data_IF_505953917313
#
_entry.id   IF_505953917313
#
_cell.length_a   1.000
_cell.length_b   1.000
_cell.length_c   1.000
_cell.angle_alpha   90.00
_cell.angle_beta   90.00
_cell.angle_gamma   90.00
#
_symmetry.space_group_name_H-M   'P 1'
#
loop_
_entity.id
_entity.type
_entity.pdbx_description
1 polymer ?
#
# COMPACT_ATOMS: atom_id res chain seq x y z
N UNK A 1 8.92 -2.67 -4.76
CA UNK A 1 9.07 -1.34 -4.21
C UNK A 1 10.05 -0.39 -4.98
N UNK A 2 10.94 -1.00 -5.05
CA UNK A 2 12.25 0.30 -5.73
C UNK A 2 11.68 0.85 -7.25
N UNK A 3 11.05 0.56 -7.72
CA UNK A 3 10.51 1.48 -9.19
C UNK A 3 9.81 2.12 -8.62
N UNK A 4 8.17 1.90 -7.72
CA UNK A 4 7.52 2.90 -7.48
C UNK A 4 8.82 3.69 -6.45
N UNK A 5 9.40 3.60 -5.59
CA UNK A 5 10.11 4.67 -5.16
C UNK A 5 11.08 6.08 -6.28
N UNK A 6 11.55 5.30 -7.28
CA UNK A 6 12.00 6.02 -8.30
C UNK A 6 10.88 6.99 -8.78
N UNK A 7 10.01 6.37 -9.60
CA UNK A 7 8.80 6.88 -9.48
C UNK A 7 7.97 8.03 -8.93
N UNK A 8 8.01 8.13 -7.48
CA UNK A 8 7.47 9.16 -6.56
C UNK A 8 9.12 10.29 -6.58
N UNK A 9 10.08 9.82 -6.41
CA UNK A 9 11.38 10.88 -6.80
C UNK A 9 11.39 11.37 -8.26
N UNK A 10 10.96 11.21 -9.50
CA UNK A 10 10.54 11.24 -10.76
C UNK A 10 12.09 10.86 -11.75
N UNK A 11 12.62 10.18 -11.02
CA UNK A 11 13.84 9.54 -11.48
C UNK A 11 13.84 8.41 -12.55
N UNK A 12 12.62 7.83 -13.18
CA UNK A 12 12.25 6.73 -14.13
C UNK A 12 11.79 7.45 -15.43
N UNK A 13 11.22 8.22 -15.79
CA UNK A 13 10.52 8.98 -16.76
C UNK A 13 10.97 10.66 -16.89
N UNK A 14 10.09 11.35 -17.97
CA UNK A 14 10.13 12.62 -17.70
C UNK A 14 8.91 12.91 -16.72
N UNK A 15 9.10 14.17 -16.22
CA UNK A 15 8.53 14.90 -14.84
C UNK A 15 7.14 14.60 -14.90
N UNK A 16 6.46 15.03 -16.22
CA UNK A 16 5.43 15.66 -16.51
C UNK A 16 4.77 14.16 -16.66
N UNK A 17 5.17 13.24 -17.39
CA UNK A 17 4.96 12.36 -17.06
C UNK A 17 4.46 11.26 -16.19
N UNK A 18 5.43 11.28 -15.09
CA UNK A 18 5.60 10.93 -14.02
C UNK A 18 4.17 11.41 -12.99
N UNK A 19 4.26 12.94 -12.70
CA UNK A 19 3.21 13.56 -12.29
C UNK A 19 1.46 13.04 -13.00
N UNK A 20 1.38 12.77 -14.24
CA UNK A 20 -0.06 12.47 -14.81
C UNK A 20 0.08 11.12 -14.14
N UNK A 21 0.97 9.71 -13.72
CA UNK A 21 0.96 8.69 -12.99
C UNK A 21 0.70 8.64 -11.61
N UNK A 22 1.37 9.79 -10.88
CA UNK A 22 1.53 10.24 -9.73
C UNK A 22 -0.59 10.49 -9.43
N UNK A 23 -0.96 11.54 -10.16
CA UNK A 23 -1.98 11.34 -9.99
C UNK A 23 -3.43 10.74 -10.25
N UNK A 24 -3.03 9.95 -10.88
CA UNK A 24 -3.84 8.21 -11.37
C UNK A 24 -3.74 7.44 -9.94
N UNK A 25 -2.77 7.23 -9.47
CA UNK A 25 -2.38 6.89 -7.85
C UNK A 25 -3.04 7.46 -6.87
N UNK A 26 -2.73 8.54 -6.54
CA UNK A 26 -3.28 9.50 -5.78
C UNK A 26 -4.86 9.64 -5.69
N UNK A 27 -5.57 8.72 -6.46
CA UNK A 27 -6.99 8.10 -6.34
C UNK A 27 -7.85 8.13 -4.75
N UNK A 28 -7.09 7.80 -3.75
CA UNK A 28 -7.70 7.25 -2.14
C UNK A 28 -7.85 8.87 -1.71
N UNK A 29 -6.96 9.54 -2.24
CA UNK A 29 -6.99 10.95 -1.44
C UNK A 29 -7.87 11.86 -1.34
N UNK A 30 -9.06 11.29 -1.97
CA UNK A 30 -10.34 11.71 -2.22
C UNK A 30 -11.24 11.75 -1.02
N UNK A 31 -10.81 10.64 0.28
CA UNK A 31 -11.41 10.26 1.34
C UNK A 31 -10.95 10.70 2.86
N UNK A 32 -12.21 11.26 3.59
CA UNK A 32 -11.86 11.54 4.99
C UNK A 32 -10.99 10.83 5.62
N UNK A 33 -10.84 9.55 5.81
CA UNK A 33 -9.95 8.29 6.36
C UNK A 33 -8.80 9.09 6.14
N UNK A 34 -8.13 8.77 4.52
CA UNK A 34 -7.52 8.92 4.42
C UNK A 34 -6.72 10.19 4.50
N UNK A 35 -7.36 11.16 4.38
CA UNK A 35 -6.67 12.42 4.11
C UNK A 35 -6.31 13.00 5.81
N UNK A 36 -6.93 12.16 7.08
CA UNK A 36 -6.47 12.15 8.12
C UNK A 36 -5.41 11.66 8.90
N UNK A 37 -4.81 10.32 7.71
CA UNK A 37 -3.77 9.55 8.50
C UNK A 37 -2.54 9.93 7.30
N UNK A 38 -2.56 11.12 6.37
CA UNK A 38 -1.81 10.62 5.44
C UNK A 38 -1.58 12.35 4.79
N UNK A 39 -0.43 12.50 4.37
CA UNK A 39 -0.08 14.26 3.42
C UNK A 39 -0.17 13.99 1.90
N UNK A 40 -0.05 13.03 1.62
CA UNK A 40 -0.02 12.18 0.45
C UNK A 40 0.12 10.81 0.47
N UNK A 41 -0.91 9.86 -0.36
CA UNK A 41 -0.99 8.91 -0.48
C UNK A 41 -1.50 8.39 -2.09
N UNK A 42 -0.94 7.20 -2.25
CA UNK A 42 -1.34 6.54 -3.68
C UNK A 42 -1.24 5.24 -3.93
N UNK A 43 -1.97 4.48 -4.64
CA UNK A 43 -1.94 3.45 -4.66
C UNK A 43 -2.67 2.46 -5.81
N UNK A 44 -2.02 1.12 -5.65
CA UNK A 44 -3.12 0.43 -7.17
C UNK A 44 -3.15 -0.97 -6.47
N UNK A 45 -4.43 -1.71 -6.75
CA UNK A 45 -4.72 -2.77 -6.39
C UNK A 45 -5.28 -3.92 -6.74
N UNK A 46 -5.15 -5.16 -7.18
CA UNK A 46 -5.32 -5.94 -7.98
C UNK A 46 -5.91 -7.41 -6.79
N UNK A 47 -7.18 -7.74 -7.45
CA UNK A 47 -7.68 -8.22 -7.07
C UNK A 47 -8.69 -10.11 -7.99
N UNK A 48 -7.21 -10.95 -7.61
CA UNK A 48 -7.20 -12.07 -8.54
C UNK A 48 -8.09 -13.03 -8.10
N UNK A 49 -8.75 -14.57 -8.54
CA UNK A 49 -8.72 -15.32 -7.87
C UNK A 49 -7.55 -15.63 -7.50
N UNK A 50 -7.10 -16.54 -6.61
CA UNK A 50 -6.09 -16.66 -5.84
C UNK A 50 -4.57 -15.93 -5.67
N UNK A 51 -5.22 -14.63 -5.77
CA UNK A 51 -4.19 -13.68 -5.36
C UNK A 51 -4.51 -12.50 -5.13
N UNK A 52 -4.01 -11.69 -4.51
CA UNK A 52 -4.58 -10.00 -3.69
C UNK A 52 -3.60 -9.42 -3.58
N UNK A 53 -2.94 -8.56 -4.30
CA UNK A 53 -1.74 -7.86 -3.92
C UNK A 53 -2.53 -6.24 -4.13
N UNK A 54 -1.39 -5.07 -4.02
CA UNK A 54 -1.04 -4.14 -4.11
C UNK A 54 0.40 -3.59 -3.72
N UNK A 55 0.34 -2.14 -4.51
CA UNK A 55 1.69 -1.52 -4.33
C UNK A 55 0.70 0.10 -3.61
N UNK A 56 1.66 0.35 -2.83
CA UNK A 56 1.14 1.79 -2.32
C UNK A 56 2.86 2.54 -1.59
N UNK A 57 1.90 3.83 -1.70
CA UNK A 57 3.46 4.72 -0.71
C UNK A 57 2.23 5.59 -0.24
N UNK A 58 2.71 6.07 0.75
CA UNK A 58 2.09 7.22 2.16
C UNK A 58 3.24 7.89 2.64
N UNK A 59 3.08 8.96 3.06
CA UNK A 59 3.53 9.79 3.41
C UNK A 59 2.63 9.82 5.16
N UNK A 60 2.49 9.59 6.20
CA UNK A 60 2.33 9.41 7.07
C UNK A 60 2.05 10.66 7.99
N UNK A 61 1.41 11.41 8.56
CA UNK A 61 0.97 12.95 8.98
C UNK A 61 1.57 12.47 11.35
N UNK A 62 1.72 11.82 11.26
CA UNK A 62 1.61 11.26 12.73
C UNK A 62 3.64 11.49 12.45
N UNK A 63 4.59 10.43 12.04
CA UNK A 63 6.34 11.05 12.07
C UNK A 63 6.55 11.51 10.80
N UNK A 64 6.01 12.03 10.03
CA UNK A 64 6.41 12.12 8.69
C UNK A 64 7.22 11.51 7.31
N UNK A 65 7.31 10.43 7.73
CA UNK A 65 7.71 9.21 7.04
C UNK A 65 7.18 8.79 5.59
N UNK A 66 8.02 8.68 4.68
CA UNK A 66 7.29 8.36 3.22
C UNK A 66 7.57 7.05 3.52
N UNK A 67 7.10 5.82 3.35
CA UNK A 67 7.16 4.55 3.08
C UNK A 67 5.89 4.22 1.37
N UNK A 68 7.20 3.54 0.81
CA UNK A 68 6.85 1.82 -0.57
C UNK A 68 6.66 0.89 -0.23
N UNK A 69 5.51 -0.08 -0.16
CA UNK A 69 5.39 -1.20 0.57
C UNK A 69 4.68 -1.65 -1.19
N UNK A 70 5.17 -3.02 -0.89
CA UNK A 70 4.35 -4.20 -2.23
C UNK A 70 3.87 -5.20 -1.54
N UNK A 71 2.19 -5.64 -1.08
CA UNK A 71 2.18 -7.16 -0.36
C UNK A 71 1.72 -7.49 -1.71
N UNK A 72 1.46 -9.11 -1.02
CA UNK A 72 1.14 -10.30 -1.77
C UNK A 72 0.32 -10.76 -0.94
N UNK A 73 -0.69 -11.40 -1.06
CA UNK A 73 -1.15 -12.24 -0.53
C UNK A 73 -1.57 -13.28 -1.28
N UNK A 74 -0.97 -14.96 -1.43
CA UNK A 74 -0.66 -15.99 -2.21
C UNK A 74 -1.30 -17.25 -0.96
N UNK A 75 -1.94 -17.89 -1.95
CA UNK A 75 -2.25 -19.06 -1.07
C UNK A 75 -3.85 -19.20 -0.25
N UNK A 76 -4.57 -17.78 0.03
CA UNK A 76 -5.52 -17.38 0.45
C UNK A 76 -6.32 -19.11 0.83
N UNK A 77 -6.97 -19.48 1.42
CA UNK A 77 -8.36 -20.50 1.49
C UNK A 77 -9.39 -19.55 1.00
N UNK A 78 -10.41 -20.54 0.00
CA UNK A 78 -11.06 -19.60 -0.95
C UNK A 78 -12.26 -19.05 -0.27
N UNK A 79 -12.74 -19.26 1.20
CA UNK A 79 -13.64 -18.35 2.08
C UNK A 79 -12.76 -17.38 2.49
N UNK A 80 -11.61 -17.31 3.38
CA UNK A 80 -11.28 -16.12 3.59
C UNK A 80 -10.84 -14.89 2.04
N UNK A 81 -10.21 -15.37 0.97
CA UNK A 81 -9.85 -15.09 -0.13
C UNK A 81 -11.07 -14.42 -0.36
N UNK A 82 -12.30 -14.55 -0.30
CA UNK A 82 -13.62 -14.10 -0.90
C UNK A 82 -13.80 -13.11 0.30
N UNK A 83 -13.62 -13.14 1.21
CA UNK A 83 -13.69 -12.13 2.02
C UNK A 83 -13.23 -10.92 2.58
N UNK A 84 -11.56 -11.31 2.17
CA UNK A 84 -10.26 -10.19 2.06
C UNK A 84 -10.75 -9.09 0.47
N UNK A 85 -11.01 -9.90 -0.36
CA UNK A 85 -11.40 -9.66 -1.60
C UNK A 85 -12.81 -8.69 -1.54
N UNK A 86 -14.10 -9.09 -0.99
CA UNK A 86 -15.44 -8.41 -0.98
C UNK A 86 -15.43 -7.20 -0.08
N UNK A 87 -14.58 -7.01 0.41
CA UNK A 87 -14.96 -5.49 1.72
C UNK A 87 -13.47 -4.84 1.80
N UNK A 88 -12.94 -4.41 0.87
CA UNK A 88 -11.74 -3.20 1.49
C UNK A 88 -10.71 -3.78 2.35
N UNK A 89 -10.86 -5.07 2.59
CA UNK A 89 -9.79 -5.72 4.02
C UNK A 89 -8.47 -5.87 3.59
N UNK A 90 -7.85 -6.02 2.23
CA UNK A 90 -6.45 -5.70 1.60
C UNK A 90 -6.38 -4.06 1.47
N UNK A 91 -7.13 -3.62 1.84
CA UNK A 91 -6.85 -2.26 1.24
C UNK A 91 -6.59 -1.34 2.23
N UNK A 92 -7.52 -1.76 3.65
CA UNK A 92 -7.58 -1.12 4.72
C UNK A 92 -6.07 -1.80 5.69
N UNK A 93 -5.61 -3.14 5.34
CA UNK A 93 -4.48 -3.76 5.79
C UNK A 93 -3.49 -3.11 5.18
N UNK A 94 -2.85 -2.97 4.25
CA UNK A 94 -2.39 -1.85 3.34
C UNK A 94 -2.04 -0.73 3.79
N UNK A 95 -3.35 0.20 4.16
CA UNK A 95 -2.94 1.22 4.64
C UNK A 95 -2.57 1.43 5.88
N UNK A 96 -3.34 0.84 6.64
CA UNK A 96 -3.19 0.40 8.03
C UNK A 96 -1.51 -0.04 8.10
N UNK A 97 -0.78 -0.49 7.57
CA UNK A 97 0.66 -0.95 7.24
C UNK A 97 1.53 0.52 7.34
N UNK A 98 1.41 1.27 6.44
CA UNK A 98 2.27 2.60 6.35
C UNK A 98 1.72 3.38 7.58
N UNK A 99 0.34 3.32 8.24
CA UNK A 99 0.60 4.82 9.03
C UNK A 99 0.25 4.29 10.20
N UNK A 100 0.59 2.94 10.69
CA UNK A 100 0.25 2.02 12.33
C UNK A 100 2.09 1.92 12.30
N UNK A 101 3.11 2.25 13.00
CA UNK A 101 3.98 2.06 13.32
C UNK A 101 3.77 0.13 14.47
N UNK A 102 3.25 0.31 14.75
CA UNK A 102 2.99 -1.03 15.86
C UNK A 102 2.55 -2.28 15.20
N UNK A 103 1.96 -1.84 14.00
CA UNK A 103 1.01 -2.74 13.55
C UNK A 103 2.09 -3.39 12.72
N UNK A 104 2.82 -2.20 11.73
CA UNK A 104 4.29 -2.70 11.34
C UNK A 104 5.20 -3.51 11.46
N UNK A 105 5.38 -2.62 12.93
CA UNK A 105 6.51 -3.85 13.55
C UNK A 105 6.20 -5.20 14.14
N UNK A 106 4.80 -5.39 14.67
CA UNK A 106 4.40 -6.66 14.50
C UNK A 106 4.49 -7.60 13.08
N UNK A 107 3.89 -7.09 12.21
CA UNK A 107 3.66 -7.65 11.09
C UNK A 107 5.33 -8.01 10.50
N UNK A 108 6.43 -6.96 10.58
CA UNK A 108 7.21 -7.47 10.41
C UNK A 108 7.89 -8.74 11.54
N UNK A 109 7.97 -8.25 12.87
CA UNK A 109 8.31 -9.70 13.51
C UNK A 109 7.98 -10.94 13.07
N UNK A 110 6.54 -10.88 12.53
CA UNK A 110 5.78 -11.83 12.58
C UNK A 110 6.33 -12.71 10.74
N UNK A 111 6.80 -11.87 10.02
CA UNK A 111 7.46 -12.28 8.95
C UNK A 111 8.96 -13.04 9.33
N UNK A 112 9.59 -12.77 9.76
CA UNK A 112 10.86 -12.69 10.15
C UNK A 112 10.85 -14.10 10.97
N UNK A 113 9.83 -14.55 12.23
CA UNK A 113 10.09 -15.36 13.04
C UNK A 113 9.30 -16.75 12.20
N UNK A 114 8.59 -16.82 10.98
CA UNK A 114 8.07 -17.75 10.19
C UNK A 114 9.39 -17.87 8.86
N UNK A 115 10.15 -17.04 8.83
CA UNK A 115 11.28 -17.27 7.95
C UNK A 115 12.79 -18.32 8.81
N UNK A 116 12.78 -17.95 9.98
CA UNK A 116 13.78 -19.14 10.65
C UNK A 116 13.56 -20.46 11.00
#
# INVERSE_FOLDING_TARGET
ADLMARLLRKEVISAEVSEQIMAKLRWPMGSEPIARSFEDYGAIYDNRMGLLAGIDFGTSTYDGHTSVQAIFFDQLPVGFWVHMSANHMQEDFQQRLIWDPALYETTLQQISENNE
#
